data_IF_884253541828
#
_entry.id   IF_884253541828
#
_cell.length_a   1.000
_cell.length_b   1.000
_cell.length_c   1.000
_cell.angle_alpha   90.00
_cell.angle_beta   90.00
_cell.angle_gamma   90.00
#
_symmetry.space_group_name_H-M   'P 1'
#
loop_
_entity.id
_entity.type
_entity.pdbx_description
1 polymer ?
#
# COMPACT_ATOMS: atom_id res chain seq x y z
N UNK A 1 17.03 26.33 3.37
CA UNK A 1 17.04 24.79 3.68
C UNK A 1 15.79 24.13 2.93
N UNK A 2 15.40 23.18 2.20
CA UNK A 2 14.27 23.06 1.43
C UNK A 2 13.27 22.14 2.44
N UNK A 3 12.16 22.67 2.84
CA UNK A 3 11.19 22.34 3.19
C UNK A 3 10.84 20.07 3.29
N UNK A 4 11.21 19.99 1.80
CA UNK A 4 11.46 18.52 1.08
C UNK A 4 12.82 17.97 2.21
N UNK A 5 13.77 18.39 2.30
CA UNK A 5 15.28 18.16 2.80
C UNK A 5 15.04 17.54 4.34
N UNK A 6 13.95 18.87 4.89
CA UNK A 6 14.26 18.58 6.14
C UNK A 6 13.03 17.42 6.75
N UNK A 7 11.91 17.72 5.78
CA UNK A 7 10.86 16.29 6.18
C UNK A 7 11.50 15.10 6.02
N UNK A 8 12.19 14.57 5.03
CA UNK A 8 12.87 13.27 4.48
C UNK A 8 13.96 13.51 5.40
N UNK A 9 15.11 14.25 6.22
CA UNK A 9 15.85 13.68 7.21
C UNK A 9 14.78 13.35 8.53
N UNK A 10 14.26 14.19 8.94
CA UNK A 10 12.42 14.24 9.88
C UNK A 10 11.88 12.90 10.20
N UNK A 11 11.88 12.20 8.65
CA UNK A 11 11.15 10.79 8.48
C UNK A 11 12.28 9.84 8.71
N UNK A 12 13.31 9.76 8.37
CA UNK A 12 14.15 9.42 8.13
C UNK A 12 14.06 8.18 6.86
N UNK A 13 13.63 8.64 5.77
CA UNK A 13 13.82 8.31 4.60
C UNK A 13 14.97 8.46 3.85
N UNK A 14 15.41 7.41 3.08
CA UNK A 14 16.78 7.21 2.44
C UNK A 14 16.23 6.71 1.18
N UNK A 15 17.26 6.77 0.13
CA UNK A 15 16.92 5.94 -0.91
C UNK A 15 16.30 4.63 -1.25
N UNK A 16 15.23 4.25 -1.75
CA UNK A 16 14.76 4.94 -2.98
C UNK A 16 13.84 5.51 -2.54
N UNK A 17 13.50 5.61 -1.64
CA UNK A 17 11.95 6.83 -1.29
C UNK A 17 12.57 8.21 -0.56
N UNK A 18 11.90 9.20 -1.23
CA UNK A 18 12.22 10.70 -1.23
C UNK A 18 10.94 11.08 -1.19
N UNK A 19 11.21 12.67 -0.48
CA UNK A 19 9.84 13.42 -0.35
C UNK A 19 9.55 14.36 -1.38
N UNK A 20 8.78 14.42 -2.10
CA UNK A 20 8.49 14.98 -3.39
C UNK A 20 7.35 16.06 -3.22
N UNK A 21 7.14 16.69 -2.22
CA UNK A 21 6.36 17.73 -1.86
C UNK A 21 5.96 17.51 -0.45
N UNK A 22 5.99 18.91 0.38
CA UNK A 22 5.51 18.97 1.86
C UNK A 22 4.59 20.12 1.19
N UNK A 23 2.98 19.74 2.06
CA UNK A 23 2.03 21.37 1.86
C UNK A 23 1.49 21.18 3.00
N UNK A 24 1.14 22.49 3.26
CA UNK A 24 0.47 23.17 4.59
C UNK A 24 -0.80 23.88 3.89
N UNK A 25 -1.94 23.21 4.18
CA UNK A 25 -3.30 23.27 3.45
C UNK A 25 -4.04 23.78 5.22
N UNK A 26 -4.10 24.83 5.12
CA UNK A 26 -5.41 25.68 5.96
C UNK A 26 -6.59 24.71 6.18
N UNK A 27 -7.45 24.62 7.01
CA UNK A 27 -8.50 23.76 6.97
C UNK A 27 -9.12 24.81 7.70
N UNK A 28 -8.89 26.05 8.15
CA UNK A 28 -9.48 27.15 9.05
C UNK A 28 -8.69 27.58 9.52
N UNK A 29 -9.28 28.78 10.14
CA UNK A 29 -8.28 29.77 10.71
C UNK A 29 -7.26 29.35 11.88
N UNK A 30 -7.65 28.45 12.27
CA UNK A 30 -6.93 27.62 13.86
C UNK A 30 -6.44 26.17 13.58
N UNK A 31 -6.68 25.66 11.82
CA UNK A 31 -6.04 24.30 11.62
C UNK A 31 -5.59 24.17 10.34
N UNK A 32 -4.37 23.41 10.64
CA UNK A 32 -3.70 23.48 9.42
C UNK A 32 -3.33 21.79 9.72
N UNK A 33 -3.69 21.43 7.89
CA UNK A 33 -2.90 19.94 7.47
C UNK A 33 -1.84 19.64 6.75
N UNK A 34 -0.86 19.12 7.45
CA UNK A 34 0.56 18.67 6.50
C UNK A 34 0.17 17.21 5.48
N UNK A 35 0.46 17.82 4.72
CA UNK A 35 0.41 17.02 3.24
C UNK A 35 2.01 16.47 2.82
N UNK A 36 2.49 15.28 2.81
CA UNK A 36 3.78 15.14 3.05
C UNK A 36 3.56 13.55 1.41
N UNK A 37 3.98 14.16 0.14
CA UNK A 37 4.01 13.15 -0.80
C UNK A 37 5.80 12.19 -1.19
N UNK A 38 5.31 11.12 -0.88
CA UNK A 38 6.87 10.10 -0.28
C UNK A 38 6.63 9.74 -2.04
N UNK A 39 7.62 9.86 -3.02
CA UNK A 39 7.72 9.45 -4.26
C UNK A 39 9.09 7.95 -3.85
N UNK A 40 8.96 7.26 -5.33
CA UNK A 40 10.02 6.15 -4.88
C UNK A 40 10.39 6.34 -6.42
N UNK A 41 11.50 5.91 -6.33
CA UNK A 41 12.90 6.01 -7.21
C UNK A 41 12.61 4.54 -8.34
N UNK A 42 11.91 4.34 -9.24
CA UNK A 42 11.22 3.21 -9.95
C UNK A 42 12.33 2.37 -10.66
N UNK A 43 13.56 3.41 -10.63
CA UNK A 43 14.89 2.54 -11.24
C UNK A 43 15.96 2.30 -10.23
N UNK A 44 15.10 2.45 -9.06
CA UNK A 44 16.03 1.90 -7.97
C UNK A 44 15.73 -0.01 -7.91
N UNK A 45 16.54 -0.28 -8.14
CA UNK A 45 16.98 -1.97 -8.28
C UNK A 45 17.08 -1.82 -6.49
N UNK A 46 16.38 -2.32 -5.54
CA UNK A 46 17.28 -2.89 -4.14
C UNK A 46 18.23 -3.87 -4.43
N UNK A 47 19.23 -3.91 -3.84
CA UNK A 47 20.51 -4.22 -4.26
C UNK A 47 20.06 -6.45 -4.11
N UNK A 48 20.11 -6.63 -5.24
CA UNK A 48 20.59 -8.18 -4.84
C UNK A 48 20.94 -9.11 -3.57
N UNK A 49 20.41 -9.62 -2.81
CA UNK A 49 20.82 -10.04 -1.59
C UNK A 49 22.33 -10.71 -2.01
N UNK A 50 23.33 -10.34 -1.24
CA UNK A 50 24.72 -10.76 -1.60
C UNK A 50 24.83 -11.92 -0.74
N UNK A 51 25.65 -12.59 -1.60
CA UNK A 51 26.21 -13.64 -1.31
C UNK A 51 26.09 -14.13 0.08
N UNK A 52 26.66 -13.03 0.92
CA UNK A 52 26.71 -13.67 2.17
C UNK A 52 25.15 -13.60 2.93
N UNK A 53 24.40 -12.78 2.37
CA UNK A 53 23.13 -12.84 2.90
C UNK A 53 22.20 -14.16 2.52
N UNK A 54 22.83 -14.64 1.75
CA UNK A 54 21.79 -16.15 0.81
C UNK A 54 22.49 -17.18 2.01
N UNK A 55 23.43 -16.68 2.50
CA UNK A 55 23.92 -18.13 3.28
C UNK A 55 23.98 -17.97 4.54
N UNK A 56 24.08 -16.80 5.20
CA UNK A 56 23.13 -16.29 6.34
C UNK A 56 21.56 -16.65 6.75
N UNK A 57 21.08 -16.28 5.52
CA UNK A 57 19.71 -17.16 5.59
C UNK A 57 19.68 -18.26 5.46
N UNK A 58 20.26 -19.46 4.44
CA UNK A 58 20.55 -20.79 4.18
C UNK A 58 20.74 -20.92 5.65
N UNK A 59 21.51 -20.86 6.60
CA UNK A 59 21.94 -21.19 7.58
C UNK A 59 20.54 -21.11 8.56
N UNK A 60 19.91 -19.88 8.69
CA UNK A 60 19.14 -19.50 9.65
C UNK A 60 17.64 -20.22 9.15
N UNK A 61 17.62 -20.75 7.77
CA UNK A 61 16.55 -21.73 7.73
C UNK A 61 17.01 -23.43 8.03
N UNK A 62 17.90 -23.51 8.04
CA UNK A 62 18.30 -24.72 8.80
C UNK A 62 18.22 -25.06 10.41
N UNK A 63 18.89 -23.66 10.67
CA UNK A 63 18.93 -23.60 12.16
C UNK A 63 17.54 -23.69 12.72
N UNK A 64 16.82 -23.05 12.46
CA UNK A 64 14.93 -22.60 12.37
C UNK A 64 14.24 -22.96 11.79
N UNK A 65 13.45 -23.96 12.22
CA UNK A 65 13.06 -25.24 10.57
C UNK A 65 11.36 -24.08 10.60
N UNK A 66 10.60 -23.88 11.88
CA UNK A 66 9.33 -22.96 11.10
C UNK A 66 9.53 -22.13 10.60
N UNK A 67 10.74 -21.24 11.19
CA UNK A 67 10.95 -19.84 10.40
C UNK A 67 11.43 -19.90 8.52
N UNK A 68 12.16 -21.44 8.45
CA UNK A 68 12.54 -21.38 7.67
C UNK A 68 11.14 -22.13 6.45
N UNK A 69 10.30 -22.82 7.31
CA UNK A 69 9.00 -23.66 6.39
C UNK A 69 8.09 -22.16 6.08
N UNK A 70 7.97 -21.17 6.94
CA UNK A 70 7.37 -19.66 6.96
C UNK A 70 7.94 -19.21 5.62
N UNK A 71 9.29 -18.91 5.51
CA UNK A 71 9.79 -18.11 4.54
C UNK A 71 9.69 -19.08 3.23
N UNK A 72 9.32 -20.46 3.20
CA UNK A 72 9.21 -21.34 1.93
C UNK A 72 7.68 -21.13 1.86
N UNK A 73 7.10 -20.92 2.58
CA UNK A 73 5.49 -20.84 2.01
C UNK A 73 5.40 -19.28 1.43
N UNK A 74 5.65 -18.63 2.05
CA UNK A 74 5.90 -17.20 1.53
C UNK A 74 6.78 -17.13 0.34
N UNK A 75 7.95 -17.49 -0.13
CA UNK A 75 8.70 -17.56 -0.95
C UNK A 75 7.51 -18.26 -2.17
N UNK A 76 7.23 -18.88 -1.91
CA UNK A 76 5.80 -20.14 -3.16
C UNK A 76 4.64 -19.05 -3.41
N UNK A 77 3.88 -18.30 -2.48
CA UNK A 77 3.13 -17.74 -2.27
C UNK A 77 3.53 -16.70 -3.44
N UNK A 78 4.41 -15.87 -3.44
CA UNK A 78 5.03 -15.00 -4.59
C UNK A 78 4.74 -15.37 -6.02
N UNK A 79 4.44 -16.66 -6.33
CA UNK A 79 4.65 -17.68 -7.84
C UNK A 79 3.25 -17.06 -8.29
N UNK A 80 2.39 -16.83 -7.21
CA UNK A 80 0.96 -16.85 -8.05
C UNK A 80 0.91 -15.52 -8.90
N UNK A 81 1.55 -14.36 -8.91
CA UNK A 81 1.56 -13.74 -9.50
C UNK A 81 2.06 -13.85 -10.92
N UNK A 82 3.04 -14.35 -11.39
CA UNK A 82 2.79 -14.92 -12.63
C UNK A 82 2.38 -15.88 -13.34
N UNK A 83 1.01 -15.85 -13.07
CA UNK A 83 -0.13 -16.69 -13.76
C UNK A 83 -0.40 -15.90 -15.13
N UNK A 84 -0.70 -16.34 -16.02
CA UNK A 84 -1.73 -15.34 -16.74
C UNK A 84 -3.17 -16.15 -17.19
N UNK A 85 -3.00 -16.74 -16.58
CA UNK A 85 -4.61 -17.45 -17.07
C UNK A 85 -5.08 -18.30 -15.35
N UNK A 86 -6.57 -17.57 -15.29
CA UNK A 86 -7.20 -17.72 -13.74
C UNK A 86 -7.49 -18.62 -12.76
N UNK A 87 -7.59 -19.82 -14.23
CA UNK A 87 -7.82 -20.93 -13.88
C UNK A 87 -6.74 -22.04 -13.01
N UNK A 88 -5.66 -21.81 -13.94
CA UNK A 88 -4.34 -22.11 -13.11
C UNK A 88 -4.27 -21.56 -12.09
N UNK A 89 -4.25 -19.90 -11.75
CA UNK A 89 -3.69 -19.15 -10.63
C UNK A 89 -4.63 -20.03 -9.43
N UNK A 90 -5.88 -20.01 -9.91
CA UNK A 90 -6.99 -20.40 -8.63
C UNK A 90 -7.01 -22.09 -8.23
N UNK A 91 -6.19 -23.04 -9.16
CA UNK A 91 -5.81 -24.32 -9.30
C UNK A 91 -4.35 -24.01 -8.14
N UNK A 92 -3.40 -23.55 -8.35
CA UNK A 92 -2.64 -23.07 -7.46
C UNK A 92 -2.75 -22.47 -6.19
N UNK A 93 -3.30 -21.72 -6.07
CA UNK A 93 -3.77 -20.44 -4.92
C UNK A 93 -4.49 -21.77 -3.81
N UNK A 94 -5.69 -22.91 -4.51
CA UNK A 94 -5.92 -23.77 -3.75
C UNK A 94 -4.91 -24.64 -3.25
N UNK A 95 -3.88 -25.49 -4.14
CA UNK A 95 -2.97 -26.13 -3.59
C UNK A 95 -2.23 -25.54 -2.52
N UNK A 96 -1.31 -24.08 -2.90
CA UNK A 96 -1.02 -23.32 -1.57
C UNK A 96 -1.96 -23.00 -0.60
N UNK A 97 -3.06 -23.27 -0.35
CA UNK A 97 -3.92 -23.10 0.70
C UNK A 97 -4.06 -23.91 1.51
N UNK A 98 -3.67 -25.40 1.38
CA UNK A 98 -3.90 -26.83 1.29
C UNK A 98 -2.70 -26.99 2.18
N UNK A 99 -1.15 -26.84 1.69
CA UNK A 99 -0.08 -26.49 2.32
C UNK A 99 0.07 -26.26 3.27
N UNK A 100 -0.32 -25.24 3.33
CA UNK A 100 -0.44 -24.14 4.50
C UNK A 100 -1.33 -24.73 5.82
N UNK A 101 -2.36 -25.25 4.90
CA UNK A 101 -2.61 -26.13 6.62
C UNK A 101 -2.16 -27.21 6.90
N UNK A 102 -1.78 -28.05 5.81
CA UNK A 102 -0.81 -28.99 6.29
C UNK A 102 0.54 -29.03 6.73
N UNK A 103 1.24 -27.89 7.02
CA UNK A 103 2.29 -26.61 7.80
C UNK A 103 2.22 -26.36 9.13
N UNK A 104 0.66 -26.18 9.29
CA UNK A 104 0.50 -25.54 11.04
C UNK A 104 0.75 -24.52 11.06
N UNK A 105 1.29 -23.64 10.84
CA UNK A 105 1.57 -22.39 10.68
C UNK A 105 0.68 -21.60 10.94
N UNK A 106 0.46 -21.12 11.92
CA UNK A 106 -1.12 -20.53 12.55
C UNK A 106 -1.11 -18.79 11.91
N UNK A 107 -0.23 -18.05 12.06
CA UNK A 107 -0.29 -17.07 11.61
C UNK A 107 -0.72 -17.21 10.03
N UNK A 108 0.21 -17.99 9.20
CA UNK A 108 -0.47 -18.46 7.43
C UNK A 108 -1.86 -19.30 7.48
N UNK A 109 -2.31 -20.46 8.14
CA UNK A 109 -3.58 -20.35 8.42
C UNK A 109 -4.48 -19.46 8.44
N UNK A 110 -4.06 -18.30 9.04
CA UNK A 110 -5.07 -17.08 8.81
C UNK A 110 -5.43 -16.51 8.09
N UNK A 111 -3.96 -16.17 7.23
CA UNK A 111 -3.78 -16.00 6.03
C UNK A 111 -4.73 -16.55 5.00
N UNK A 112 -4.47 -17.66 4.89
CA UNK A 112 -4.92 -18.52 4.24
C UNK A 112 -6.44 -18.24 4.28
N UNK A 113 -7.61 -18.27 5.16
CA UNK A 113 -8.64 -18.12 5.46
C UNK A 113 -9.00 -16.72 4.71
N UNK A 114 -8.20 -15.76 5.21
CA UNK A 114 -8.46 -14.40 4.60
C UNK A 114 -8.29 -14.72 2.88
N UNK A 115 -7.28 -15.72 2.73
CA UNK A 115 -7.48 -15.78 0.96
C UNK A 115 -9.07 -15.84 0.41
N UNK A 116 -9.45 -17.60 1.42
CA UNK A 116 -10.22 -18.30 0.91
C UNK A 116 -11.74 -17.05 1.04
N UNK A 117 -12.11 -16.29 2.18
CA UNK A 117 -12.79 -15.39 2.29
C UNK A 117 -12.76 -14.13 1.19
N UNK A 118 -11.55 -13.65 0.54
CA UNK A 118 -11.66 -13.10 -1.07
C UNK A 118 -11.40 -13.33 -2.49
N UNK A 119 -11.87 -14.87 -2.25
CA UNK A 119 -11.01 -15.82 -3.27
C UNK A 119 -11.28 -15.00 -4.84
N UNK A 120 -12.58 -14.61 -5.10
CA UNK A 120 -13.10 -14.14 -6.01
C UNK A 120 -11.91 -12.88 -6.71
N UNK A 121 -12.48 -12.01 -5.59
CA UNK A 121 -11.48 -11.09 -5.81
C UNK A 121 -10.08 -11.10 -6.48
N UNK A 122 -9.00 -12.14 -5.26
CA UNK A 122 -7.54 -12.37 -5.93
C UNK A 122 -7.55 -13.02 -6.97
N UNK A 123 -8.45 -13.78 -7.39
CA UNK A 123 -8.12 -14.73 -8.61
C UNK A 123 -8.85 -14.01 -10.13
N UNK A 124 -9.93 -13.10 -9.45
CA UNK A 124 -10.27 -11.97 -10.77
C UNK A 124 -9.30 -11.06 -11.23
N UNK A 125 -8.56 -10.84 -10.10
CA UNK A 125 -7.45 -9.94 -10.29
C UNK A 125 -5.99 -10.14 -11.49
N UNK A 126 -6.11 -11.31 -11.51
CA UNK A 126 -4.74 -12.33 -12.50
C UNK A 126 -5.79 -11.28 -14.08
N UNK A 127 -6.57 -11.64 -14.50
CA UNK A 127 -7.56 -11.50 -15.91
C UNK A 127 -7.58 -9.73 -15.62
N UNK A 128 -7.81 -8.80 -14.84
CA UNK A 128 -8.49 -7.26 -14.47
C UNK A 128 -7.22 -6.93 -14.80
N UNK A 129 -6.54 -7.33 -13.53
CA UNK A 129 -5.25 -6.14 -13.28
C UNK A 129 -6.10 -4.65 -12.96
N UNK A 130 -7.13 -5.09 -11.78
CA UNK A 130 -7.99 -3.87 -11.43
C UNK A 130 -7.80 -3.91 -9.97
N UNK A 131 -6.68 -2.99 -9.20
CA UNK A 131 -6.64 -3.56 -7.76
C UNK A 131 -7.35 -1.90 -7.65
N UNK A 132 -8.30 -2.65 -6.18
CA UNK A 132 -8.59 -1.65 -5.68
C UNK A 132 -7.93 -0.63 -4.89
N UNK A 133 -6.97 -0.58 -4.84
CA UNK A 133 -5.42 1.02 -4.50
C UNK A 133 -6.37 1.84 -4.64
N UNK A 134 -6.49 2.40 -5.87
CA UNK A 134 -7.08 3.58 -6.33
C UNK A 134 -8.02 4.21 -5.71
N UNK A 135 -9.26 2.96 -5.37
CA UNK A 135 -10.44 3.56 -5.05
C UNK A 135 -10.18 4.00 -3.66
N UNK A 136 -9.43 2.39 -2.90
CA UNK A 136 -8.88 3.15 -1.10
C UNK A 136 -8.52 4.37 -1.26
N UNK A 137 -7.37 4.59 -2.38
CA UNK A 137 -6.69 5.93 -1.74
C UNK A 137 -8.00 7.16 -1.85
N UNK A 138 -9.18 7.32 -2.87
CA UNK A 138 -10.05 7.81 -2.84
C UNK A 138 -11.06 8.03 -1.70
N UNK A 139 -11.27 6.72 -1.16
CA UNK A 139 -12.15 6.42 0.32
C UNK A 139 -11.23 6.77 1.41
N UNK A 140 -9.93 6.53 1.20
CA UNK A 140 -9.58 7.88 2.15
C UNK A 140 -9.52 9.08 2.21
N UNK A 141 -9.12 9.65 1.31
CA UNK A 141 -9.50 11.18 1.07
C UNK A 141 -10.65 11.61 1.90
N UNK A 142 -11.58 10.55 1.02
CA UNK A 142 -12.95 11.04 1.54
C UNK A 142 -13.66 11.13 3.38
N UNK A 143 -12.42 9.94 3.95
CA UNK A 143 -12.51 9.76 5.16
C UNK A 143 -11.65 10.60 5.41
N UNK A 144 -11.07 11.24 5.16
CA UNK A 144 -10.03 12.28 5.69
C UNK A 144 -10.40 13.28 5.74
N UNK A 145 -11.65 13.46 4.82
CA UNK A 145 -12.18 14.84 4.49
C UNK A 145 -13.37 15.24 5.63
N UNK A 146 -14.64 14.21 5.83
CA UNK A 146 -15.17 13.77 7.07
C UNK A 146 -14.40 14.31 8.41
N UNK A 147 -13.38 13.27 8.99
CA UNK A 147 -12.64 13.30 10.13
C UNK A 147 -11.63 15.06 10.02
N UNK A 148 -11.70 15.43 9.03
CA UNK A 148 -10.79 17.17 9.42
C UNK A 148 -12.37 17.90 9.73
N UNK A 149 -13.55 17.46 9.14
CA UNK A 149 -14.26 19.25 9.72
C UNK A 149 -15.36 18.28 11.13
N UNK A 150 -14.84 17.16 11.35
CA UNK A 150 -15.66 16.50 12.63
C UNK A 150 -16.88 16.05 12.45
N UNK A 151 -17.10 15.43 10.86
CA UNK A 151 -18.64 15.32 10.31
C UNK A 151 -19.32 16.26 9.91
N UNK A 152 -20.10 16.26 8.81
CA UNK A 152 -21.22 16.93 7.89
C UNK A 152 -22.48 17.24 8.58
N UNK A 153 -22.94 18.19 8.90
CA UNK A 153 -23.86 18.00 9.30
C UNK A 153 -25.16 18.34 7.89
N UNK A 154 -24.81 18.83 6.68
CA UNK A 154 -25.14 19.35 5.87
C UNK A 154 -24.51 17.89 4.87
N UNK A 155 -25.17 17.37 3.80
CA UNK A 155 -24.72 16.12 2.82
C UNK A 155 -24.43 16.78 1.70
N UNK A 156 -25.16 17.79 1.38
CA UNK A 156 -24.68 18.76 0.21
C UNK A 156 -23.40 19.26 0.19
N UNK A 157 -22.56 19.98 1.56
CA UNK A 157 -21.57 20.43 1.85
C UNK A 157 -20.90 19.05 1.78
N UNK A 158 -21.04 18.12 2.46
CA UNK A 158 -20.22 16.73 2.17
C UNK A 158 -19.60 16.73 0.91
N UNK A 159 -21.06 16.55 -0.33
CA UNK A 159 -21.14 16.04 -1.37
C UNK A 159 -19.59 17.27 -2.25
N UNK A 160 -20.07 18.18 -2.17
CA UNK A 160 -19.20 19.72 -2.38
C UNK A 160 -17.50 19.47 -2.08
N UNK A 161 -17.47 19.30 -0.87
CA UNK A 161 -16.19 19.05 -0.54
C UNK A 161 -15.56 17.98 -1.20
N UNK A 162 -16.27 16.50 -1.15
CA UNK A 162 -15.46 15.38 -2.16
C UNK A 162 -15.42 15.95 -3.62
N UNK A 163 -15.91 17.01 -4.83
CA UNK A 163 -16.09 17.24 -4.99
C UNK A 163 -14.44 18.38 -5.32
N UNK A 164 -14.65 19.28 -4.54
CA UNK A 164 -13.18 19.54 -4.60
C UNK A 164 -12.01 19.19 -4.33
N UNK A 165 -11.85 18.18 -3.23
CA UNK A 165 -11.11 17.56 -2.95
C UNK A 165 -10.38 16.56 -4.24
N UNK A 166 -11.33 15.75 -4.88
CA UNK A 166 -11.24 14.57 -5.76
C UNK A 166 -11.25 15.25 -7.38
N UNK A 167 -11.92 16.56 -7.21
CA UNK A 167 -11.89 16.75 -9.02
C UNK A 167 -10.66 17.80 -9.58
N UNK A 168 -9.59 18.25 -8.40
CA UNK A 168 -8.62 18.66 -9.07
C UNK A 168 -8.94 20.10 -9.69
N UNK A 169 -10.05 20.62 -9.33
CA UNK A 169 -10.32 21.93 -9.32
C UNK A 169 -9.68 22.74 -9.40
N UNK A 170 -8.86 23.51 -10.91
CA UNK A 170 -7.85 25.13 -11.07
C UNK A 170 -8.83 26.04 -10.68
N UNK A 171 -8.80 26.95 -8.99
CA UNK A 171 -9.33 28.32 -8.84
C UNK A 171 -8.32 29.02 -9.05
N UNK A 172 -8.52 29.83 -10.56
CA UNK A 172 -7.69 30.49 -10.90
C UNK A 172 -7.84 31.93 -9.85
N UNK A 173 -7.43 31.97 -8.79
CA UNK A 173 -7.46 33.35 -7.37
C UNK A 173 -7.04 34.52 -8.74
N UNK A 174 -7.85 35.61 -8.51
CA UNK A 174 -7.23 36.69 -8.81
C UNK A 174 -6.27 36.99 -7.70
N UNK A 175 -4.78 37.67 -8.55
CA UNK A 175 -3.96 37.89 -7.48
C UNK A 175 -3.97 39.39 -7.34
N UNK A 176 -5.62 40.29 -7.70
CA UNK A 176 -5.31 41.56 -7.43
C UNK A 176 -6.21 42.24 -6.51
N UNK A 177 -5.45 42.15 -5.42
CA UNK A 177 -5.73 43.12 -4.31
C UNK A 177 -5.01 44.68 -4.42
N UNK A 178 -4.82 45.53 -5.59
CA UNK A 178 -4.63 46.85 -5.22
C UNK A 178 -5.53 47.29 -4.04
#
# INVERSE_FOLDING_TARGET
MNSTEIFQLALQLSKPWYVTAVRFESVSESKMDLHIDIGFDRSFKFSPVSKRQKMEREELIELLPNVGNAYRLKMLFQDFWGFDNKQDAAAFLAFWCDLVDEDGIVPFKNFANTIKGHWSGIVNYIESQIANGILEGVNNKIQLAKRRARGYRNINNFINMIYFLAGKLKFNFPHDFT
#
